data_IF_417628280773
#
_entry.id   IF_417628280773
#
_cell.length_a   1.000
_cell.length_b   1.000
_cell.length_c   1.000
_cell.angle_alpha   90.00
_cell.angle_beta   90.00
_cell.angle_gamma   90.00
#
_symmetry.space_group_name_H-M   'P 1'
#
loop_
_entity.id
_entity.type
_entity.pdbx_description
1 polymer ?
#
# COMPACT_ATOMS: atom_id res chain seq x y z
N UNK A 1 15.64 0.42 22.60
CA UNK A 1 16.19 -1.16 22.09
C UNK A 1 16.57 -0.40 20.44
N UNK A 2 17.64 -1.05 19.75
CA UNK A 2 17.87 -0.19 18.53
C UNK A 2 16.84 -1.22 17.49
N UNK A 3 16.16 -0.72 16.89
CA UNK A 3 14.97 -1.21 15.79
C UNK A 3 16.18 -1.97 14.48
N UNK A 4 15.15 -3.20 14.40
CA UNK A 4 15.65 -4.52 13.39
C UNK A 4 15.58 -3.60 12.25
N UNK A 5 16.67 -4.06 11.73
CA UNK A 5 16.94 -3.38 10.13
C UNK A 5 16.17 -4.79 9.31
N UNK A 6 15.62 -3.25 8.53
CA UNK A 6 14.62 -3.83 7.33
C UNK A 6 15.11 -5.11 6.53
N UNK A 7 14.79 -6.09 5.85
CA UNK A 7 15.43 -6.95 4.68
C UNK A 7 15.59 -5.93 3.50
N UNK A 8 16.68 -6.13 2.59
CA UNK A 8 16.81 -5.58 1.75
C UNK A 8 17.31 -6.62 0.77
N UNK A 9 16.33 -7.08 0.05
CA UNK A 9 16.76 -7.97 -1.12
C UNK A 9 17.29 -7.61 -2.19
N UNK A 10 17.98 -8.26 -2.87
CA UNK A 10 17.98 -8.19 -4.53
C UNK A 10 16.77 -8.49 -5.64
N UNK A 11 16.26 -8.43 -6.03
CA UNK A 11 14.86 -8.85 -7.30
C UNK A 11 13.70 -8.86 -5.97
N UNK A 12 13.99 -7.86 -4.38
CA UNK A 12 12.58 -8.06 -3.57
C UNK A 12 11.14 -7.12 -4.05
N UNK A 13 10.54 -7.62 -4.08
CA UNK A 13 9.01 -7.30 -4.24
C UNK A 13 8.70 -6.31 -2.89
N UNK A 14 8.56 -4.91 -2.50
CA UNK A 14 7.95 -4.59 -1.74
C UNK A 14 6.85 -3.92 -1.97
N UNK A 15 5.51 -3.34 -0.86
CA UNK A 15 4.60 -2.66 -0.74
C UNK A 15 5.02 -1.93 0.40
N UNK A 16 5.02 -0.89 -0.07
CA UNK A 16 5.69 -0.02 0.69
C UNK A 16 4.47 1.57 0.93
N UNK A 17 4.05 1.88 1.80
CA UNK A 17 3.26 2.60 2.46
C UNK A 17 3.85 3.84 3.04
N UNK A 18 3.93 5.13 2.90
CA UNK A 18 4.05 6.45 3.54
C UNK A 18 2.94 7.54 3.98
N UNK A 19 2.69 7.53 5.51
CA UNK A 19 1.59 8.26 6.04
C UNK A 19 1.90 9.89 6.38
N UNK A 20 1.36 10.86 6.21
CA UNK A 20 1.18 11.87 6.78
C UNK A 20 1.46 12.37 8.41
N UNK A 21 1.97 12.82 9.01
CA UNK A 21 2.52 13.38 10.55
C UNK A 21 1.15 14.12 11.10
N UNK A 22 0.54 13.57 11.86
CA UNK A 22 -0.41 12.99 12.44
C UNK A 22 -1.88 12.70 11.58
N UNK A 23 -1.80 11.91 10.67
CA UNK A 23 -2.84 11.83 9.80
C UNK A 23 -3.13 12.83 8.45
N UNK A 24 -2.12 14.09 9.12
CA UNK A 24 -2.13 15.23 8.10
C UNK A 24 -2.21 14.82 6.52
N UNK A 25 -2.66 15.60 5.50
CA UNK A 25 -2.81 15.66 4.76
C UNK A 25 -0.98 15.75 4.29
N UNK A 26 -0.97 15.26 3.01
CA UNK A 26 0.71 15.23 2.22
C UNK A 26 0.26 15.96 0.86
N UNK A 27 -0.95 16.29 0.42
CA UNK A 27 -1.30 16.59 -0.28
C UNK A 27 -2.33 17.70 -0.34
N UNK A 28 -1.79 18.98 -0.81
CA UNK A 28 -2.98 20.18 -0.51
C UNK A 28 -3.53 20.57 -2.17
N UNK A 29 -3.11 19.97 -3.06
CA UNK A 29 -3.65 20.42 -4.78
C UNK A 29 -3.07 19.10 -5.58
N UNK A 30 -3.46 19.26 -6.30
CA UNK A 30 -3.39 18.22 -7.69
C UNK A 30 -1.93 18.19 -8.19
N UNK A 31 -0.90 19.37 -8.22
CA UNK A 31 0.08 20.07 -8.53
C UNK A 31 1.23 18.89 -7.13
N UNK A 32 0.51 18.89 -6.27
CA UNK A 32 1.43 17.93 -5.52
C UNK A 32 1.29 16.58 -5.59
N UNK A 33 0.41 16.21 -6.23
CA UNK A 33 -0.03 14.80 -6.56
C UNK A 33 1.13 14.36 -7.47
N UNK A 34 0.97 14.84 -9.09
CA UNK A 34 2.10 15.64 -9.75
C UNK A 34 3.08 14.98 -9.72
N UNK A 35 3.79 16.44 -8.36
CA UNK A 35 4.83 16.20 -7.98
C UNK A 35 5.63 15.36 -7.07
N UNK A 36 4.49 14.43 -6.90
CA UNK A 36 5.33 12.83 -6.16
C UNK A 36 5.18 12.19 -6.95
N UNK A 37 4.51 12.08 -8.51
CA UNK A 37 4.34 10.53 -9.42
C UNK A 37 5.88 11.26 -9.65
N UNK A 38 6.55 12.71 -10.14
CA UNK A 38 7.52 13.29 -10.85
C UNK A 38 8.84 12.83 -9.79
N UNK A 39 8.56 12.95 -8.66
CA UNK A 39 9.75 12.10 -8.04
C UNK A 39 10.08 10.40 -7.71
N UNK A 40 8.70 9.78 -7.71
CA UNK A 40 8.68 8.49 -8.13
C UNK A 40 9.53 8.09 -9.44
N UNK A 41 8.91 8.90 -10.72
CA UNK A 41 9.60 8.78 -11.27
C UNK A 41 11.23 8.56 -11.56
N UNK A 42 11.78 9.60 -11.34
CA UNK A 42 13.14 9.98 -10.58
C UNK A 42 13.86 8.98 -9.65
N UNK A 43 13.33 8.45 -8.42
CA UNK A 43 13.71 7.67 -7.71
C UNK A 43 13.72 6.02 -8.59
N UNK A 44 12.83 5.84 -9.29
CA UNK A 44 12.85 4.47 -10.59
C UNK A 44 14.42 5.04 -11.43
N UNK A 45 14.77 5.69 -11.77
CA UNK A 45 15.35 6.40 -12.55
C UNK A 45 17.04 6.12 -11.99
N UNK A 46 17.33 6.89 -10.32
CA UNK A 46 17.83 6.84 -9.83
C UNK A 46 18.51 5.56 -9.17
N UNK A 47 17.62 4.14 -8.94
CA UNK A 47 17.82 3.27 -8.10
C UNK A 47 17.76 1.86 -8.87
N UNK A 48 16.88 2.27 -10.12
CA UNK A 48 16.69 1.10 -11.28
C UNK A 48 15.58 0.49 -10.71
N UNK A 49 14.41 0.86 -9.64
CA UNK A 49 13.02 0.24 -9.52
C UNK A 49 12.42 -0.09 -10.47
N UNK A 50 11.52 -1.25 -10.38
CA UNK A 50 10.52 -1.01 -11.21
C UNK A 50 9.27 -1.36 -10.51
N UNK A 51 8.33 0.23 -10.78
CA UNK A 51 7.32 0.42 -10.14
C UNK A 51 5.95 -0.25 -10.63
N UNK A 52 5.45 -0.92 -9.64
CA UNK A 52 4.56 -2.02 -10.63
C UNK A 52 2.84 -1.16 -10.26
N UNK A 53 2.48 -0.60 -9.34
CA UNK A 53 1.47 -0.06 -8.76
C UNK A 53 1.52 1.23 -8.06
N UNK A 54 1.03 2.29 -7.62
CA UNK A 54 0.25 3.27 -7.14
C UNK A 54 -0.68 3.48 -6.74
N UNK A 55 -0.90 3.88 -5.51
CA UNK A 55 -2.12 4.42 -5.20
C UNK A 55 -2.27 5.74 -4.29
N UNK A 56 -2.15 7.22 -4.83
CA UNK A 56 -1.95 8.37 -4.17
C UNK A 56 -3.41 8.82 -3.02
N UNK A 57 -3.49 8.84 -1.93
CA UNK A 57 -4.66 9.03 -1.01
C UNK A 57 -4.14 10.00 -0.17
N UNK A 58 -5.20 11.23 0.18
CA UNK A 58 -4.74 12.50 0.56
C UNK A 58 -4.00 12.88 1.65
N UNK A 59 -4.03 11.60 2.39
CA UNK A 59 -2.83 11.65 3.80
C UNK A 59 -1.66 10.51 3.83
N UNK A 60 -1.40 9.72 2.47
CA UNK A 60 -0.93 8.70 2.67
C UNK A 60 -0.47 7.91 1.17
N UNK A 61 0.39 7.61 0.67
CA UNK A 61 0.43 6.75 -0.72
C UNK A 61 0.71 5.15 -0.34
N UNK A 62 0.31 4.28 -1.26
CA UNK A 62 1.39 3.07 -1.72
C UNK A 62 1.82 3.26 -3.22
N UNK A 63 2.49 2.12 -2.72
CA UNK A 63 3.84 1.81 -3.93
C UNK A 63 3.85 0.19 -3.86
N UNK A 64 3.93 -0.53 -4.92
CA UNK A 64 4.33 -2.04 -5.44
C UNK A 64 5.87 -1.14 -6.40
N UNK A 65 7.11 -1.99 -5.71
CA UNK A 65 8.20 -1.63 -5.92
C UNK A 65 8.77 -2.90 -5.79
N UNK A 66 9.25 -3.65 -7.16
CA UNK A 66 10.75 -4.14 -7.41
C UNK A 66 12.10 -3.36 -7.50
N UNK A 67 13.13 -3.97 -6.65
CA UNK A 67 14.46 -3.44 -6.06
C UNK A 67 15.30 -4.29 -7.04
N UNK A 68 15.74 -4.58 -8.33
CA UNK A 68 17.04 -5.21 -8.85
C UNK A 68 17.90 -5.17 -8.06
N UNK A 69 18.49 -4.44 -7.05
CA UNK A 69 19.43 -4.07 -6.26
C UNK A 69 18.61 -4.22 -4.89
N UNK A 70 19.51 -4.66 -3.63
CA UNK A 70 19.35 -4.59 -1.80
C UNK A 70 19.52 -2.62 -1.52
N UNK A 71 18.36 -2.11 -2.22
CA UNK A 71 18.57 -0.36 -2.06
C UNK A 71 17.30 0.28 -1.64
N UNK A 72 16.34 -0.01 -1.25
CA UNK A 72 14.79 0.03 -1.15
C UNK A 72 14.77 1.28 0.41
N UNK A 73 15.67 0.98 1.20
CA UNK A 73 16.12 1.95 2.16
C UNK A 73 16.25 3.57 1.58
N UNK A 74 17.36 3.46 1.04
CA UNK A 74 17.86 4.46 0.40
C UNK A 74 17.42 4.81 -0.12
N UNK A 75 16.57 4.31 -1.12
CA UNK A 75 15.61 4.87 -2.24
C UNK A 75 14.68 5.88 -2.04
N UNK A 76 13.96 4.80 -0.70
CA UNK A 76 12.67 5.93 0.05
C UNK A 76 12.77 6.66 1.15
N UNK A 77 14.34 6.70 1.36
CA UNK A 77 14.22 7.94 1.87
C UNK A 77 14.57 8.63 1.13
N UNK A 78 15.65 8.66 0.33
CA UNK A 78 15.71 10.23 -1.06
C UNK A 78 14.43 10.62 -1.27
N UNK A 79 13.24 9.44 -1.83
CA UNK A 79 12.05 10.39 -2.62
C UNK A 79 11.01 10.84 -1.50
N UNK A 80 10.97 10.59 0.03
CA UNK A 80 10.41 11.12 0.95
C UNK A 80 11.11 12.65 1.56
N UNK A 81 12.66 12.79 1.36
CA UNK A 81 13.13 13.61 1.99
C UNK A 81 13.09 15.00 1.18
N UNK A 82 13.34 14.68 -0.44
CA UNK A 82 12.73 15.07 -1.67
C UNK A 82 11.51 15.43 -1.70
N UNK A 83 10.36 14.83 -1.33
CA UNK A 83 9.05 15.29 -1.79
C UNK A 83 8.85 16.35 -0.80
N UNK A 84 8.97 15.97 0.22
CA UNK A 84 8.74 16.46 2.17
C UNK A 84 9.44 17.74 1.86
N UNK A 85 10.72 18.28 1.58
CA UNK A 85 11.49 19.53 1.15
C UNK A 85 10.73 20.10 0.15
N UNK A 86 10.54 19.82 -0.96
CA UNK A 86 9.37 20.83 -1.69
C UNK A 86 8.15 21.10 -1.43
N UNK A 87 7.59 20.15 -0.99
CA UNK A 87 6.25 20.38 -0.36
C UNK A 87 6.26 21.38 0.89
N UNK A 88 7.17 21.42 2.00
CA UNK A 88 7.22 22.00 2.86
C UNK A 88 8.27 23.84 2.36
N UNK A 89 9.09 23.74 1.17
CA UNK A 89 9.00 24.83 1.06
C UNK A 89 7.76 25.67 0.00
N UNK A 90 7.14 24.79 -0.81
CA UNK A 90 5.75 25.21 -1.39
C UNK A 90 4.76 25.91 -0.25
N UNK A 91 4.59 25.11 0.26
CA UNK A 91 3.78 25.93 1.62
C UNK A 91 4.57 26.83 2.97
N UNK A 92 5.14 27.43 3.08
CA UNK A 92 6.67 27.61 3.94
C UNK A 92 6.12 26.95 5.32
N UNK A 93 6.25 25.47 5.42
CA UNK A 93 5.92 25.01 6.55
C UNK A 93 7.39 24.16 7.13
N UNK A 94 7.53 24.63 8.98
CA UNK A 94 8.10 24.12 9.47
C UNK A 94 8.08 22.61 9.79
N UNK A 95 8.90 21.44 10.08
CA UNK A 95 8.48 20.33 10.81
C UNK A 95 8.32 19.44 9.33
N UNK A 96 8.13 17.77 10.31
CA UNK A 96 7.94 16.73 9.55
C UNK A 96 6.42 16.50 8.86
N UNK A 97 7.02 16.90 7.33
CA UNK A 97 5.44 16.08 6.76
C UNK A 97 5.13 14.76 7.34
N UNK A 98 6.07 13.51 7.16
CA UNK A 98 5.28 12.54 7.29
C UNK A 98 5.72 11.99 8.71
N UNK A 99 4.74 10.96 9.22
CA UNK A 99 4.80 10.53 11.18
C UNK A 99 6.02 9.62 10.94
N UNK A 100 6.41 8.94 10.15
CA UNK A 100 7.77 8.04 10.58
C UNK A 100 8.20 7.91 9.04
N UNK A 101 9.16 6.28 9.33
CA UNK A 101 9.83 6.13 7.92
C UNK A 101 8.73 5.45 7.74
N UNK A 102 8.87 5.02 6.31
CA UNK A 102 7.77 4.38 5.02
C UNK A 102 7.53 2.84 6.14
N UNK A 103 6.41 2.18 6.01
CA UNK A 103 6.07 0.96 6.50
C UNK A 103 6.36 0.33 5.00
N UNK A 104 6.96 -0.98 5.31
CA UNK A 104 7.60 -1.84 4.01
C UNK A 104 6.94 -3.35 4.51
N UNK A 105 6.42 -3.99 3.76
CA UNK A 105 6.34 -5.31 3.54
C UNK A 105 6.61 -5.99 2.38
N UNK A 106 8.23 -6.95 3.12
CA UNK A 106 8.66 -7.09 1.68
C UNK A 106 7.67 -8.94 1.28
N UNK A 107 7.04 -8.70 0.09
CA UNK A 107 6.44 -9.73 -0.47
C UNK A 107 7.51 -11.06 -1.18
N UNK A 108 6.69 -12.42 0.24
CA UNK A 108 7.51 -13.56 -0.24
C UNK A 108 6.97 -14.69 -0.90
N UNK A 109 5.22 -14.41 -1.36
CA UNK A 109 4.70 -15.42 -2.07
C UNK A 109 3.72 -14.88 -3.04
N UNK A 110 3.10 -15.49 -4.31
CA UNK A 110 2.71 -15.39 -4.87
C UNK A 110 0.89 -14.54 -4.55
N UNK A 111 0.89 -15.60 -3.95
CA UNK A 111 -0.90 -14.86 -3.30
C UNK A 111 -0.98 -13.69 -2.33
N UNK A 112 0.32 -13.53 -1.90
CA UNK A 112 0.12 -12.41 -1.14
C UNK A 112 0.86 -11.21 -2.04
N UNK A 113 1.28 -11.39 -3.30
CA UNK A 113 1.50 -10.33 -4.49
C UNK A 113 -0.05 -9.87 -4.88
N UNK A 114 -0.98 -10.90 -5.56
CA UNK A 114 -1.89 -10.80 -5.69
C UNK A 114 -2.87 -10.01 -5.21
N UNK A 115 -2.80 -10.28 -3.75
CA UNK A 115 -3.64 -9.68 -2.60
C UNK A 115 -2.98 -7.82 -2.87
N UNK A 116 -1.59 -7.98 -2.43
CA UNK A 116 -1.09 -6.65 -2.54
C UNK A 116 -1.80 -5.66 -4.16
N UNK A 117 -1.58 -6.28 -4.85
CA UNK A 117 -2.06 -6.02 -6.37
C UNK A 117 -3.72 -5.47 -6.06
N UNK A 118 -4.36 -6.52 -5.60
CA UNK A 118 -5.93 -5.91 -5.35
C UNK A 118 -5.90 -4.98 -4.43
N UNK A 119 -5.55 -4.77 -3.17
CA UNK A 119 -5.76 -4.22 -1.85
C UNK A 119 -5.25 -2.27 -2.36
N UNK A 120 -4.07 -2.62 -3.38
CA UNK A 120 -3.60 -1.07 -3.48
C UNK A 120 -4.88 0.08 -4.06
N UNK A 121 -5.48 -0.65 -5.41
CA UNK A 121 -6.50 0.10 -6.37
C UNK A 121 -7.63 0.26 -5.52
N UNK A 122 -7.70 -1.06 -4.61
CA UNK A 122 -9.22 -0.56 -3.42
C UNK A 122 -9.13 0.89 -2.34
N UNK A 123 -8.24 0.69 -2.16
CA UNK A 123 -8.11 1.87 -1.13
C UNK A 123 -8.32 2.73 -1.42
N UNK A 124 -9.38 3.65 -2.60
CA UNK A 124 -10.09 4.87 -2.42
C UNK A 124 -11.24 4.31 -2.44
N UNK A 125 -11.78 3.20 -2.77
CA UNK A 125 -13.36 2.53 -2.71
C UNK A 125 -13.37 2.30 -1.13
N UNK A 126 -12.29 1.49 -0.93
CA UNK A 126 -12.14 1.23 1.19
C UNK A 126 -12.58 2.99 1.85
N UNK A 127 -11.95 3.65 1.32
CA UNK A 127 -12.04 5.03 2.10
C UNK A 127 -13.37 5.64 1.72
N UNK A 128 -13.89 5.65 0.37
CA UNK A 128 -15.35 6.14 0.39
C UNK A 128 -15.00 7.23 -0.99
N UNK A 129 -13.93 7.19 -1.41
CA UNK A 129 -13.72 8.25 -2.52
C UNK A 129 -13.98 8.31 -3.74
N UNK A 130 -14.20 7.01 -4.11
CA UNK A 130 -14.97 6.68 -5.45
C UNK A 130 -15.44 5.39 -5.50
N UNK A 131 -16.36 5.05 -6.14
CA UNK A 131 -17.20 3.70 -6.43
C UNK A 131 -16.15 2.95 -7.43
N UNK A 132 -15.71 2.78 -7.91
CA UNK A 132 -14.88 2.06 -8.85
C UNK A 132 -13.20 1.96 -8.68
N UNK A 133 -12.49 1.26 -8.49
CA UNK A 133 -10.79 1.65 -8.39
C UNK A 133 -10.46 2.47 -9.46
N UNK A 134 -10.94 2.20 -10.46
CA UNK A 134 -10.50 3.06 -11.78
C UNK A 134 -10.98 4.60 -12.06
N UNK A 135 -12.09 4.39 -10.92
CA UNK A 135 -12.49 6.16 -11.34
C UNK A 135 -11.76 6.87 -10.23
N UNK A 136 -10.39 6.52 -9.59
CA UNK A 136 -9.44 7.29 -8.63
C UNK A 136 -8.45 7.69 -9.45
N UNK A 137 -7.85 9.09 -9.78
CA UNK A 137 -7.29 9.39 -11.03
C UNK A 137 -5.55 9.54 -10.43
N UNK A 138 -5.79 9.17 -9.43
CA UNK A 138 -4.47 8.99 -8.69
C UNK A 138 -3.79 7.80 -8.20
N UNK A 139 -4.33 6.91 -8.75
CA UNK A 139 -4.20 5.52 -8.73
C UNK A 139 -3.56 4.81 -10.37
N UNK A 140 -2.64 3.94 -10.38
CA UNK A 140 -2.24 3.34 -11.04
C UNK A 140 -2.80 2.14 -12.20
N UNK A 141 -4.57 1.96 -11.44
CA UNK A 141 -5.49 0.97 -11.49
C UNK A 141 -6.00 1.04 -12.91
N UNK A 142 -6.34 2.65 -13.53
CA UNK A 142 -7.10 2.50 -14.41
C UNK A 142 -5.94 2.18 -15.71
N UNK A 143 -4.85 2.83 -15.92
CA UNK A 143 -3.62 2.50 -16.85
C UNK A 143 -3.26 1.07 -16.98
N UNK A 144 -2.96 0.54 -15.58
CA UNK A 144 -3.03 -1.33 -15.61
C UNK A 144 -3.97 -2.32 -16.48
N UNK A 145 -5.32 -1.66 -15.98
CA UNK A 145 -6.94 -2.36 -16.80
C UNK A 145 -7.06 -1.66 -18.31
N UNK A 146 -5.56 -0.46 -18.73
CA UNK A 146 -5.78 -0.59 -20.49
C UNK A 146 -6.97 0.81 -20.19
N UNK A 147 -7.36 1.41 -19.70
CA UNK A 147 -8.41 1.95 -19.84
C UNK A 147 -8.21 4.02 -19.78
N UNK A 148 -6.72 4.26 -19.85
CA UNK A 148 -6.01 5.34 -20.16
C UNK A 148 -4.55 5.64 -20.18
N UNK A 149 -3.92 6.64 -20.35
CA UNK A 149 -2.34 6.90 -20.12
C UNK A 149 -1.61 6.19 -19.35
N UNK A 150 -0.35 5.85 -19.05
CA UNK A 150 0.23 5.46 -18.49
C UNK A 150 1.16 6.10 -18.08
N UNK A 151 1.76 6.44 -16.70
CA UNK A 151 2.73 6.77 -16.70
C UNK A 151 4.07 6.67 -17.07
N UNK A 152 5.23 7.41 -17.31
CA UNK A 152 6.15 6.53 -18.38
C UNK A 152 7.27 5.52 -17.46
N UNK A 153 6.96 5.75 -16.16
CA UNK A 153 7.58 5.26 -15.42
C UNK A 153 7.30 3.59 -14.60
N UNK A 154 5.84 3.66 -14.92
CA UNK A 154 5.28 2.32 -14.81
C UNK A 154 5.47 0.99 -15.31
N UNK A 155 5.24 -0.05 -14.48
CA UNK A 155 5.85 -1.27 -15.40
C UNK A 155 4.60 -2.04 -15.58
N UNK A 156 3.63 -1.96 -16.08
CA UNK A 156 2.65 -2.84 -15.85
C UNK A 156 2.79 -4.30 -16.20
N UNK A 157 3.63 -4.67 -17.22
CA UNK A 157 3.68 -6.13 -17.86
C UNK A 157 3.94 -7.32 -16.48
N UNK A 158 5.08 -6.74 -15.72
CA UNK A 158 4.95 -7.91 -14.71
C UNK A 158 3.71 -8.49 -13.91
N UNK A 159 3.04 -7.31 -13.96
CA UNK A 159 1.57 -7.29 -13.02
C UNK A 159 0.77 -8.25 -13.48
N UNK A 160 0.77 -7.94 -14.96
CA UNK A 160 -0.05 -8.96 -16.41
C UNK A 160 0.35 -10.02 -16.04
N UNK A 161 1.19 -10.20 -16.48
CA UNK A 161 2.12 -11.66 -16.10
C UNK A 161 1.46 -12.86 -15.10
N UNK A 162 0.98 -11.92 -14.37
CA UNK A 162 0.41 -12.78 -12.83
C UNK A 162 -0.59 -13.17 -12.90
N UNK A 163 -1.66 -12.86 -14.45
CA UNK A 163 -2.59 -13.03 -15.04
C UNK A 163 -2.43 -14.07 -16.03
N UNK A 164 -1.95 -13.40 -17.18
CA UNK A 164 -2.18 -14.30 -18.23
C UNK A 164 -0.92 -13.64 -19.07
N UNK A 165 -0.45 -14.73 -19.62
CA UNK A 165 1.14 -14.66 -21.12
C UNK A 165 0.35 -13.21 -22.03
N UNK A 166 -1.29 -13.22 -22.16
CA UNK A 166 -1.84 -13.15 -23.36
C UNK A 166 -2.43 -11.13 -22.23
N UNK A 167 -2.03 -9.94 -22.95
CA UNK A 167 -2.24 -8.99 -21.87
C UNK A 167 -3.76 -8.56 -21.75
N UNK A 168 -4.62 -8.95 -22.96
CA UNK A 168 -5.75 -8.64 -23.19
C UNK A 168 -6.89 -9.15 -22.16
N UNK A 169 -6.05 -10.90 -21.94
CA UNK A 169 -6.53 -11.63 -21.33
C UNK A 169 -6.46 -11.52 -19.74
N UNK A 170 -5.22 -10.68 -19.46
CA UNK A 170 -4.70 -10.84 -17.92
C UNK A 170 -5.30 -9.23 -17.54
N UNK A 171 -5.67 -8.70 -18.42
CA UNK A 171 -6.78 -7.16 -18.05
C UNK A 171 -8.11 -7.78 -17.67
N UNK A 172 -8.73 -8.72 -18.08
CA UNK A 172 -10.07 -9.13 -18.11
C UNK A 172 -9.67 -10.18 -16.27
N UNK A 173 -8.88 -10.92 -16.25
CA UNK A 173 -8.83 -12.19 -15.25
C UNK A 173 -8.49 -10.84 -14.07
N UNK A 174 -7.38 -9.89 -14.38
CA UNK A 174 -7.41 -8.75 -13.45
C UNK A 174 -8.16 -7.40 -12.64
N UNK A 175 -9.27 -7.32 -13.77
CA UNK A 175 -10.86 -6.71 -13.22
C UNK A 175 -11.15 -7.28 -12.61
N UNK A 176 -11.69 -8.71 -12.96
CA UNK A 176 -12.62 -9.51 -11.96
C UNK A 176 -12.37 -9.94 -10.64
N UNK A 177 -10.31 -10.11 -10.65
CA UNK A 177 -9.90 -9.99 -9.21
C UNK A 177 -10.25 -8.70 -8.50
N UNK A 178 -9.94 -7.42 -9.20
CA UNK A 178 -9.71 -6.59 -8.25
C UNK A 178 -11.67 -6.15 -7.95
N UNK A 179 -12.75 -6.87 -8.83
CA UNK A 179 -14.26 -6.60 -8.88
C UNK A 179 -14.56 -7.49 -7.42
N UNK A 180 -14.09 -8.69 -7.53
CA UNK A 180 -14.54 -9.99 -6.38
C UNK A 180 -13.87 -9.00 -4.81
N UNK A 181 -12.50 -8.66 -4.65
CA UNK A 181 -12.46 -7.53 -3.92
C UNK A 181 -12.99 -6.43 -3.45
N UNK A 182 -13.74 -6.08 -4.63
CA UNK A 182 -14.72 -5.30 -4.06
C UNK A 182 -16.23 -4.96 -3.87
N UNK A 183 -16.54 -6.41 -4.18
CA UNK A 183 -18.09 -7.08 -3.34
C UNK A 183 -17.79 -7.44 -2.06
N UNK A 184 -16.16 -8.12 -1.79
CA UNK A 184 -16.28 -8.25 -0.38
C UNK A 184 -16.01 -6.79 0.07
N UNK A 185 -15.87 -6.32 0.20
CA UNK A 185 -15.74 -4.76 0.63
C UNK A 185 -16.85 -4.27 0.60
N UNK A 186 -18.16 -4.37 -0.08
CA UNK A 186 -19.27 -4.16 0.20
C UNK A 186 -20.25 -5.10 1.12
N UNK A 187 -20.21 -6.41 0.91
CA UNK A 187 -20.83 -7.08 1.75
C UNK A 187 -20.06 -7.02 3.21
N UNK A 188 -19.12 -6.80 3.51
CA UNK A 188 -18.15 -6.35 4.76
C UNK A 188 -18.72 -4.75 4.98
N UNK A 189 -19.55 -5.01 6.10
CA UNK A 189 -19.47 -3.69 6.94
C UNK A 189 -18.82 -4.71 7.83
N UNK A 190 -17.51 -4.67 8.05
CA UNK A 190 -16.68 -5.12 9.22
C UNK A 190 -17.33 -5.61 10.11
N UNK A 191 -17.11 -6.64 9.99
CA UNK A 191 -17.98 -7.68 11.51
C UNK A 191 -17.41 -7.17 12.43
N UNK A 192 -17.92 -6.26 13.44
CA UNK A 192 -16.82 -5.86 14.80
C UNK A 192 -16.47 -6.33 15.55
N UNK A 193 -15.29 -6.08 15.80
CA UNK A 193 -13.98 -6.68 16.52
C UNK A 193 -14.49 -7.64 17.58
N UNK A 194 -15.64 -7.67 18.00
CA UNK A 194 -16.44 -8.02 18.81
C UNK A 194 -16.79 -9.28 18.26
N UNK A 195 -17.33 -9.47 17.14
CA UNK A 195 -18.08 -10.28 16.52
C UNK A 195 -16.85 -11.79 15.96
N UNK A 196 -15.67 -11.07 15.38
CA UNK A 196 -14.26 -12.07 15.27
C UNK A 196 -13.30 -12.44 16.26
N UNK A 197 -13.42 -11.37 17.43
CA UNK A 197 -12.22 -11.99 18.68
C UNK A 197 -12.89 -11.20 19.76
N UNK A 198 -13.58 -12.57 20.29
CA UNK A 198 -14.60 -12.72 20.94
C UNK A 198 -14.05 -12.35 22.84
N UNK A 199 -14.24 -11.12 23.46
CA UNK A 199 -13.77 -11.17 24.73
C UNK A 199 -13.60 -11.96 25.77
N UNK A 200 -12.27 -12.22 26.54
CA UNK A 200 -12.51 -13.53 27.31
C UNK A 200 -12.04 -14.72 26.72
N UNK A 201 -11.91 -15.13 25.47
CA UNK A 201 -11.72 -16.67 24.83
C UNK A 201 -10.55 -16.46 24.28
N UNK A 202 -9.42 -17.15 24.07
CA UNK A 202 -8.25 -17.55 23.85
C UNK A 202 -9.00 -17.31 21.79
N UNK A 203 -8.08 -16.00 21.62
CA UNK A 203 -7.94 -15.98 20.67
C UNK A 203 -6.86 -16.85 19.52
N UNK A 204 -7.27 -17.59 18.63
CA UNK A 204 -6.81 -18.51 17.66
C UNK A 204 -6.02 -18.03 16.37
N UNK A 205 -5.81 -18.44 15.55
CA UNK A 205 -4.49 -17.45 14.68
C UNK A 205 -5.87 -17.34 13.91
N UNK A 206 -6.79 -18.10 13.52
CA UNK A 206 -8.08 -17.59 12.63
C UNK A 206 -8.49 -16.68 12.66
N UNK A 207 -8.62 -15.97 13.93
CA UNK A 207 -9.34 -15.16 14.44
C UNK A 207 -8.46 -13.80 14.02
N UNK A 208 -7.08 -13.69 14.30
CA UNK A 208 -6.37 -13.06 14.42
C UNK A 208 -6.27 -12.55 12.55
N UNK A 209 -6.06 -13.17 12.20
CA UNK A 209 -6.15 -13.38 10.39
C UNK A 209 -6.85 -13.03 10.01
N UNK A 210 -8.42 -13.30 10.37
CA UNK A 210 -9.65 -12.58 10.12
C UNK A 210 -9.73 -10.86 10.18
N UNK A 211 -9.74 -10.95 11.67
CA UNK A 211 -9.63 -9.48 12.18
C UNK A 211 -8.69 -8.31 10.89
N UNK A 212 -6.91 -8.69 10.68
CA UNK A 212 -6.71 -8.02 9.86
C UNK A 212 -6.95 -8.72 8.05
N UNK A 213 -7.55 -9.17 8.19
CA UNK A 213 -8.78 -9.47 6.76
C UNK A 213 -9.60 -8.62 6.69
N UNK A 214 -10.14 -8.33 7.56
CA UNK A 214 -11.41 -7.36 7.90
C UNK A 214 -10.96 -5.48 8.01
N UNK A 215 -9.54 -5.61 7.92
CA UNK A 215 -9.03 -4.28 7.45
C UNK A 215 -8.62 -3.63 9.17
N UNK A 216 -9.37 -4.42 10.22
CA UNK A 216 -8.48 -3.79 11.69
C UNK A 216 -7.13 -3.51 11.28
N UNK A 217 -6.55 -2.15 12.46
CA UNK A 217 -4.80 -2.24 12.59
C UNK A 217 -4.23 -2.91 13.95
N UNK A 218 -3.46 -3.18 13.85
CA UNK A 218 -2.40 -3.96 15.01
C UNK A 218 -3.06 -3.31 16.03
N UNK A 219 -2.83 -1.48 16.34
CA UNK A 219 -2.96 -0.76 16.97
C UNK A 219 -4.79 -0.92 18.14
N UNK A 220 -5.49 -1.28 16.93
CA UNK A 220 -7.12 -1.45 17.40
C UNK A 220 -7.53 -3.18 17.61
N UNK A 221 -6.65 -3.88 17.26
CA UNK A 221 -6.47 -5.61 17.53
C UNK A 221 -5.98 -5.58 19.06
N UNK A 222 -4.89 -4.47 19.35
CA UNK A 222 -4.27 -4.87 20.68
C UNK A 222 -5.37 -4.12 21.61
N UNK A 223 -6.10 -2.48 21.10
CA UNK A 223 -7.07 -2.21 22.04
C UNK A 223 -7.93 -3.18 22.47
N UNK A 224 -8.56 -3.86 21.23
CA UNK A 224 -9.61 -4.80 21.87
C UNK A 224 -9.19 -6.12 22.84
N UNK A 225 -7.86 -6.47 22.40
CA UNK A 225 -7.35 -7.78 22.63
C UNK A 225 -6.84 -7.52 24.32
N UNK A 226 -6.56 -6.33 24.90
CA UNK A 226 -5.77 -5.34 25.81
C UNK A 226 -4.32 -5.90 26.26
N UNK A 227 -4.11 -5.78 25.18
CA UNK A 227 -2.35 -5.93 24.89
C UNK A 227 -1.88 -5.06 24.12
N UNK A 228 -0.42 -5.05 24.46
CA UNK A 228 0.50 -3.82 23.79
C UNK A 228 0.25 -4.48 21.70
N UNK A 229 0.47 -2.86 21.50
CA UNK A 229 0.53 -3.17 19.66
C UNK A 229 1.47 -4.49 18.95
N UNK A 230 2.89 -4.29 19.97
CA UNK A 230 3.48 -5.13 19.69
C UNK A 230 3.69 -6.74 19.72
N UNK A 231 2.52 -6.42 20.86
CA UNK A 231 2.19 -8.38 21.08
C UNK A 231 0.95 -8.61 20.03
N UNK A 232 -0.03 -7.75 19.85
CA UNK A 232 -0.92 -8.18 18.80
C UNK A 232 -0.20 -8.40 17.42
N UNK A 233 0.70 -7.75 17.19
CA UNK A 233 1.70 -7.52 15.80
C UNK A 233 2.23 -8.86 15.89
N UNK A 234 3.19 -9.18 17.08
CA UNK A 234 3.31 -10.95 17.29
C UNK A 234 2.31 -12.06 16.85
N UNK A 235 1.20 -11.72 17.51
CA UNK A 235 0.20 -12.36 17.36
C UNK A 235 -0.02 -13.07 16.18
N UNK A 236 -0.55 -11.84 15.45
CA UNK A 236 -0.71 -12.08 13.89
C UNK A 236 0.00 -12.50 13.10
N UNK A 237 1.45 -12.15 13.17
CA UNK A 237 2.76 -12.68 12.15
C UNK A 237 2.78 -14.46 12.74
N UNK A 238 2.37 -14.64 13.90
CA UNK A 238 2.78 -16.07 13.88
C UNK A 238 1.21 -16.68 13.76
N UNK A 239 0.29 -16.09 13.24
CA UNK A 239 -0.90 -16.65 12.40
C UNK A 239 -0.97 -16.58 11.02
N UNK A 240 0.03 -15.90 10.81
CA UNK A 240 0.44 -15.90 8.83
C UNK A 240 0.71 -16.77 8.75
#
# INVERSE_FOLDING_TARGET
MPRRRRPQVAGGLYHVTMRGNNRREIFASDEDRVLLLQTIARAKQRHGWKVHAYCLMSNHYHLLIETPEPNIAIGMQWLNSTYAHRFNEKYERIGHLFQRRYSDGLILTDEHLREVIRYIPLNPVRAGLCKRPEGWPWSSCRATLGYGPREPFLSVRPTLDRFSPDPDEARVLLREWVEDGRHEIRSSHPKPLIGILRPGKPVGPEGLRAARLNGYTYAQIATHLGVSEMTAWRRVVAAM
#
